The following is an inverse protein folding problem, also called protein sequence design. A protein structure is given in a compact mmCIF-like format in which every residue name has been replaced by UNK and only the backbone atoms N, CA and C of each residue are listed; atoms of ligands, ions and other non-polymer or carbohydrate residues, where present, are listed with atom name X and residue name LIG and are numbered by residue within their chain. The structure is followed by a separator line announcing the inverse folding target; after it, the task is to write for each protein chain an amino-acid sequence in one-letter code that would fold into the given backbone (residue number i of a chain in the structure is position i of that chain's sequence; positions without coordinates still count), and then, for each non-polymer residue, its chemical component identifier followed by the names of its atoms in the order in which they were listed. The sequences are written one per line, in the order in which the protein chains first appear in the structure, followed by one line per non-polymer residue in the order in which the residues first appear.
data_IF_920589484006
#
_entry.id   IF_920589484006
#
_cell.length_a   1.000
_cell.length_b   1.000
_cell.length_c   1.000
_cell.angle_alpha   90.00
_cell.angle_beta   90.00
_cell.angle_gamma   90.00
#
_symmetry.space_group_name_H-M   'P 1'
#
loop_
_entity.id
_entity.type
_entity.pdbx_description
1 polymer ?
#
# COMPACT_ATOMS: atom_id res chain seq x y z
N UNK A 1 2.52 10.94 6.33
CA UNK A 1 3.28 10.47 5.22
C UNK A 1 3.92 8.72 5.56
N UNK A 2 3.12 7.43 5.02
CA UNK A 2 3.14 6.59 5.60
C UNK A 2 3.60 5.50 4.94
N UNK A 3 4.41 6.00 3.80
CA UNK A 3 5.03 4.71 2.88
C UNK A 3 6.58 5.16 2.91
N UNK A 4 7.14 6.05 3.96
CA UNK A 4 8.50 6.41 4.09
C UNK A 4 9.62 5.37 4.77
N UNK A 5 9.19 4.26 5.67
CA UNK A 5 9.97 3.18 6.31
C UNK A 5 10.25 2.10 5.27
N UNK A 6 9.48 1.54 4.18
CA UNK A 6 9.92 0.97 3.24
C UNK A 6 10.33 1.29 2.10
N UNK A 7 10.78 2.36 2.21
CA UNK A 7 11.31 3.51 0.94
C UNK A 7 12.72 3.42 1.21
N UNK A 8 13.03 3.83 2.98
CA UNK A 8 14.64 4.06 3.28
C UNK A 8 15.46 2.38 2.51
N UNK A 9 14.51 1.35 2.47
CA UNK A 9 15.76 -0.02 1.85
C UNK A 9 16.08 0.61 0.23
N UNK A 10 15.39 1.91 -0.05
CA UNK A 10 15.93 2.12 -1.94
C UNK A 10 15.91 1.04 -2.91
N UNK A 11 15.10 -0.51 -2.67
CA UNK A 11 14.78 -0.93 -3.26
C UNK A 11 13.53 -1.69 -3.00
N UNK A 12 13.15 -1.73 -3.81
CA UNK A 12 11.60 -2.84 -3.59
C UNK A 12 11.72 -4.36 -3.51
N UNK A 13 11.39 -4.85 -2.36
CA UNK A 13 11.20 -6.15 -2.19
C UNK A 13 11.49 -7.26 -3.55
N UNK A 14 12.21 -8.30 -3.91
CA UNK A 14 12.24 -9.04 -4.93
C UNK A 14 11.08 -9.67 -5.05
N UNK A 15 10.44 -10.24 -3.64
CA UNK A 15 9.16 -10.97 -3.90
C UNK A 15 7.89 -10.28 -4.79
N UNK A 16 7.72 -8.79 -4.11
CA UNK A 16 7.25 -7.79 -4.79
C UNK A 16 7.16 -7.30 -6.31
N UNK A 17 8.91 -6.99 -6.41
CA UNK A 17 9.20 -7.04 -7.81
C UNK A 17 8.51 -8.30 -8.65
N UNK A 18 9.16 -9.34 -7.91
CA UNK A 18 8.28 -10.45 -9.06
C UNK A 18 6.96 -10.57 -9.56
N UNK A 19 6.00 -9.65 -8.91
CA UNK A 19 4.64 -9.59 -9.22
C UNK A 19 4.29 -8.82 -10.49
N UNK A 20 5.03 -7.27 -9.87
CA UNK A 20 4.95 -6.13 -10.61
C UNK A 20 5.47 -6.41 -11.91
N UNK A 21 5.14 -5.50 -13.03
CA UNK A 21 5.33 -5.70 -14.12
C UNK A 21 7.03 -4.86 -14.31
N UNK A 22 7.99 -5.76 -15.01
CA UNK A 22 9.79 -5.07 -15.28
C UNK A 22 9.83 -3.49 -15.03
N UNK A 23 8.65 -2.68 -16.38
CA UNK A 23 9.07 -1.58 -16.52
C UNK A 23 8.67 -0.87 -15.26
N UNK A 24 7.61 -1.25 -14.32
CA UNK A 24 7.08 -0.68 -12.89
C UNK A 24 7.95 -0.77 -12.32
N UNK A 25 8.45 -2.21 -12.01
CA UNK A 25 9.65 -2.33 -11.17
C UNK A 25 11.05 -1.08 -11.44
N UNK A 26 11.54 -1.03 -12.59
CA UNK A 26 12.38 -0.06 -12.89
C UNK A 26 12.11 1.27 -12.61
N UNK A 27 10.69 2.09 -12.84
CA UNK A 27 10.74 2.94 -12.75
C UNK A 27 10.27 2.98 -10.81
N UNK A 28 10.13 2.20 -10.11
CA UNK A 28 9.94 2.37 -8.97
C UNK A 28 11.49 2.46 -8.01
N UNK A 29 12.37 2.08 -8.78
CA UNK A 29 13.34 1.93 -7.79
C UNK A 29 14.68 2.94 -8.37
N UNK A 30 14.05 3.40 -9.72
CA UNK A 30 14.50 5.10 -10.29
C UNK A 30 14.10 5.56 -9.22
N UNK A 31 13.07 5.53 -8.63
CA UNK A 31 12.44 6.68 -7.91
C UNK A 31 12.70 6.84 -6.37
N UNK A 32 12.72 5.47 -5.82
CA UNK A 32 13.73 5.17 -4.65
C UNK A 32 15.00 5.24 -4.04
N UNK A 33 15.93 4.62 -5.50
CA UNK A 33 17.22 5.44 -5.45
C UNK A 33 17.43 6.42 -6.05
N UNK A 34 16.58 8.00 -6.36
CA UNK A 34 16.43 9.17 -6.06
C UNK A 34 16.63 9.70 -4.78
N UNK A 35 17.84 10.08 -4.53
CA UNK A 35 18.17 11.10 -3.18
C UNK A 35 17.38 12.37 -3.48
N UNK A 36 17.43 12.93 -4.44
CA UNK A 36 16.43 14.92 -4.74
C UNK A 36 14.95 14.83 -4.73
N UNK A 37 14.66 13.54 -4.15
CA UNK A 37 13.04 13.38 -3.96
C UNK A 37 12.27 12.63 -2.61
N UNK A 38 11.96 14.19 -1.96
CA UNK A 38 11.48 13.51 -0.37
C UNK A 38 10.77 12.62 -0.56
N UNK A 39 10.53 11.66 0.83
CA UNK A 39 9.67 10.99 1.05
C UNK A 39 7.75 11.09 0.09
N UNK A 40 7.25 12.04 0.35
CA UNK A 40 5.99 12.37 0.07
C UNK A 40 6.22 12.70 -1.75
N UNK A 41 7.00 13.13 -2.05
CA UNK A 41 6.91 13.03 -3.61
C UNK A 41 7.34 11.49 -4.30
N UNK A 42 8.33 11.25 -3.77
CA UNK A 42 8.38 9.30 -4.15
C UNK A 42 7.12 8.52 -4.28
N UNK A 43 6.41 8.78 -2.85
CA UNK A 43 4.49 8.09 -2.61
C UNK A 43 3.95 8.43 -3.81
N UNK A 44 3.90 9.85 -3.99
CA UNK A 44 2.68 10.63 -5.19
C UNK A 44 3.52 9.99 -6.21
N UNK A 45 4.62 9.77 -6.76
CA UNK A 45 5.10 9.40 -8.37
C UNK A 45 5.04 7.93 -8.22
N UNK A 46 4.68 6.69 -7.24
CA UNK A 46 5.09 5.88 -7.15
C UNK A 46 3.35 5.22 -7.32
N UNK A 47 2.30 6.24 -6.14
CA UNK A 47 0.78 6.31 -6.45
C UNK A 47 0.78 6.07 -7.87
N UNK A 48 1.38 7.05 -8.68
CA UNK A 48 0.79 7.09 -10.21
C UNK A 48 1.17 6.00 -11.36
N UNK A 49 2.47 5.38 -10.80
CA UNK A 49 2.78 4.47 -11.28
C UNK A 49 1.69 3.17 -11.11
N UNK A 50 1.69 3.06 -9.71
CA UNK A 50 0.39 1.70 -9.54
C UNK A 50 -0.78 2.09 -9.79
N UNK A 51 -1.64 3.34 -10.54
CA UNK A 51 -2.49 3.55 -11.08
C UNK A 51 -2.30 2.66 -12.95
N UNK A 52 -1.13 2.64 -13.30
CA UNK A 52 -1.34 2.07 -14.69
C UNK A 52 -0.62 0.48 -14.47
N UNK A 53 -0.64 -0.20 -13.10
CA UNK A 53 -0.54 -1.17 -13.15
C UNK A 53 -1.84 -2.20 -13.24
N UNK A 54 -1.94 -2.88 -13.95
CA UNK A 54 -3.20 -3.79 -13.75
C UNK A 54 -3.67 -4.80 -13.10
N UNK A 55 -5.05 -4.77 -12.65
CA UNK A 55 -5.48 -5.24 -11.97
C UNK A 55 -5.12 -6.58 -11.51
N UNK A 56 -5.49 -7.41 -12.47
CA UNK A 56 -4.61 -8.89 -11.97
C UNK A 56 -3.01 -9.02 -11.55
N UNK A 57 -2.70 -8.35 -11.86
CA UNK A 57 -1.78 -8.00 -10.99
C UNK A 57 -1.42 -7.48 -9.58
N UNK A 58 -2.51 -6.50 -9.24
CA UNK A 58 -2.50 -6.05 -8.28
C UNK A 58 -3.37 -7.57 -7.18
N UNK A 59 -3.91 -7.98 -8.09
CA UNK A 59 -4.79 -9.46 -7.10
C UNK A 59 -3.99 -10.25 -6.84
N UNK A 60 -3.05 -10.23 -7.54
CA UNK A 60 -1.38 -11.81 -7.03
C UNK A 60 -0.61 -10.92 -5.90
N UNK A 61 -0.71 -9.61 -5.55
CA UNK A 61 0.28 -9.17 -4.57
C UNK A 61 0.30 -9.78 -3.57
N UNK A 62 1.01 -9.88 -2.54
CA UNK A 62 0.56 -11.04 -1.31
C UNK A 62 0.24 -9.46 -0.43
N UNK A 63 -0.64 -10.06 0.72
CA UNK A 63 -1.14 -9.16 2.24
C UNK A 63 0.02 -8.73 2.88
N UNK A 64 0.68 -7.90 2.96
CA UNK A 64 1.17 -7.00 3.96
C UNK A 64 1.38 -8.17 5.34
N UNK A 65 2.68 -8.52 5.84
CA UNK A 65 3.42 -9.11 6.60
C UNK A 65 2.46 -9.14 7.93
N UNK A 66 2.21 -7.40 8.24
CA UNK A 66 1.42 -7.28 9.42
C UNK A 66 -0.38 -7.15 9.35
N UNK A 67 -0.70 -7.38 8.32
CA UNK A 67 -1.94 -7.83 7.94
C UNK A 67 -2.12 -8.89 7.64
N UNK A 68 -1.03 -9.90 7.80
CA UNK A 68 -1.14 -11.68 7.55
C UNK A 68 -2.08 -12.09 8.79
N UNK A 69 -1.72 -11.50 9.56
CA UNK A 69 -2.07 -11.57 11.31
C UNK A 69 -4.32 -11.66 11.04
N UNK A 70 -4.46 -10.74 10.69
CA UNK A 70 -6.24 -10.37 10.07
C UNK A 70 -7.02 -11.96 9.39
N UNK A 71 -8.04 -12.01 9.46
CA UNK A 71 -8.99 -12.87 9.16
C UNK A 71 -8.49 -13.02 7.74
N UNK A 72 -8.95 -14.13 6.56
CA UNK A 72 -9.20 -14.55 5.65
C UNK A 72 -9.77 -13.56 5.01
N UNK A 73 -11.17 -13.26 5.92
CA UNK A 73 -12.32 -12.55 5.10
C UNK A 73 -11.69 -11.06 5.01
N UNK A 74 -11.21 -10.18 5.88
CA UNK A 74 -10.82 -9.08 6.52
C UNK A 74 -9.57 -8.87 4.80
N UNK A 75 -8.81 -9.86 5.15
CA UNK A 75 -7.32 -9.88 4.04
C UNK A 75 -7.99 -9.66 2.76
N UNK A 76 -9.05 -10.48 1.79
CA UNK A 76 -9.89 -9.75 0.84
C UNK A 76 -10.35 -8.86 0.81
N UNK A 77 -11.62 -8.52 1.68
CA UNK A 77 -11.73 -7.07 1.91
C UNK A 77 -10.57 -5.52 1.74
N UNK A 78 -9.96 -5.91 2.16
CA UNK A 78 -8.72 -5.14 1.77
C UNK A 78 -8.30 -5.02 0.26
N UNK A 79 -8.14 -5.71 0.32
CA UNK A 79 -7.29 -6.01 -1.25
C UNK A 79 -8.26 -5.58 -2.30
N UNK A 80 -9.79 -6.09 -2.14
CA UNK A 80 -10.78 -5.71 -2.55
C UNK A 80 -10.90 -4.01 -2.95
N UNK A 81 -10.79 -3.37 -1.80
CA UNK A 81 -10.86 -1.97 -1.05
C UNK A 81 -9.36 -0.82 -1.82
N UNK A 82 -8.46 -1.60 -2.06
CA UNK A 82 -7.37 -1.34 -3.45
C UNK A 82 -7.16 -1.36 -4.17
N UNK A 83 -7.87 -2.25 -5.03
CA UNK A 83 -8.76 -2.43 -6.43
C UNK A 83 -8.88 -1.32 -6.89
N UNK A 84 -10.43 -1.45 -5.91
CA UNK A 84 -11.58 -0.49 -6.36
C UNK A 84 -11.00 0.82 -6.32
N UNK A 85 -10.18 1.32 -5.15
CA UNK A 85 -9.91 2.69 -5.15
C UNK A 85 -8.95 3.09 -5.77
N UNK A 86 -8.32 2.01 -6.44
CA UNK A 86 -6.94 2.52 -7.46
C UNK A 86 -6.54 3.68 -7.87
N UNK A 87 -7.72 4.02 -8.67
CA UNK A 87 -7.74 5.31 -9.66
C UNK A 87 -7.98 6.39 -8.41
N UNK A 88 -9.00 6.23 -7.32
CA UNK A 88 -9.17 7.33 -6.20
C UNK A 88 -8.22 7.86 -6.22
N UNK A 89 -8.04 9.28 -5.34
CA UNK A 89 -7.39 10.18 -5.03
C UNK A 89 -6.90 9.16 -3.33
N UNK A 90 -5.42 9.30 -3.08
CA UNK A 90 -5.17 9.10 -1.71
C UNK A 90 -5.42 9.77 -0.50
N UNK A 91 -6.25 10.69 -0.36
CA UNK A 91 -7.32 10.65 0.41
C UNK A 91 -9.04 9.91 0.50
N UNK A 92 -9.25 9.90 -0.63
CA UNK A 92 -10.62 8.77 -0.86
C UNK A 92 -10.00 7.61 -0.40
N UNK A 93 -8.88 6.85 -1.11
CA UNK A 93 -8.51 5.78 -0.56
C UNK A 93 -8.28 5.48 0.87
N UNK A 94 -7.58 6.62 1.70
CA UNK A 94 -7.81 6.65 3.06
C UNK A 94 -8.79 6.72 4.14
N UNK A 95 -9.78 7.52 3.68
CA UNK A 95 -11.36 7.87 4.01
C UNK A 95 -11.95 6.55 3.97
N UNK A 96 -11.83 5.54 2.68
CA UNK A 96 -12.68 4.12 2.50
C UNK A 96 -12.02 3.46 3.76
N UNK A 97 -10.32 3.36 3.45
CA UNK A 97 -9.87 2.61 3.99
C UNK A 97 -10.16 2.48 5.98
N UNK A 98 -10.23 3.95 5.94
CA UNK A 98 -10.88 3.90 7.66
C UNK A 98 -11.95 3.93 7.83
N UNK A 99 -13.15 3.84 6.86
CA UNK A 99 -14.35 3.74 7.07
C UNK A 99 -14.30 2.05 7.15
N UNK A 100 -13.47 1.70 6.80
CA UNK A 100 -13.88 -0.43 6.64
C UNK A 100 -12.92 -0.59 7.68
N UNK A 101 -12.00 0.18 8.49
CA UNK A 101 -11.52 -0.23 9.48
C UNK A 101 -12.50 -0.23 10.72
N UNK A 102 -13.02 0.69 10.79
CA UNK A 102 -13.85 1.41 11.70
C UNK A 102 -15.26 0.51 11.80
N UNK A 103 -14.98 -0.95 10.83
CA UNK A 103 -16.39 -1.61 10.91
C UNK A 103 -15.53 -2.69 11.62
N UNK A 104 -14.41 -2.78 11.48
CA UNK A 104 -13.66 -4.20 12.04
C UNK A 104 -13.76 -4.33 13.86
N UNK A 105 -13.78 -5.45 14.12
CA UNK A 105 -13.72 -5.50 15.85
C UNK A 105 -12.44 -5.03 16.66
N UNK A 106 -12.17 -4.21 17.28
CA UNK A 106 -11.04 -3.85 18.10
C UNK A 106 -10.21 -4.31 18.06
N UNK A 107 -9.87 -5.75 18.25
CA UNK A 107 -8.45 -6.77 17.99
C UNK A 107 -8.23 -6.40 16.40
N UNK A 108 -8.68 -6.49 15.32
CA UNK A 108 -8.22 -6.42 14.13
C UNK A 108 -7.98 -4.61 14.02
N UNK A 109 -8.84 -3.83 14.75
CA UNK A 109 -8.16 -2.38 14.70
C UNK A 109 -7.29 -2.41 14.61
N UNK A 110 -7.10 -2.96 16.36
CA UNK A 110 -5.30 -2.65 16.90
C UNK A 110 -4.63 -3.09 15.86
N UNK A 111 -4.72 -4.15 15.46
CA UNK A 111 -3.61 -5.28 14.62
C UNK A 111 -3.39 -3.81 13.38
N UNK A 112 -4.33 -3.51 12.28
CA UNK A 112 -3.87 -2.74 11.26
C UNK A 112 -3.33 -1.35 11.83
N UNK A 113 -4.12 -0.48 13.50
CA UNK A 113 -3.45 0.65 13.35
C UNK A 113 -2.25 0.81 14.48
N UNK A 114 -1.50 -1.03 14.36
CA UNK A 114 -0.45 -1.02 14.79
C UNK A 114 0.81 -0.03 14.64
N UNK A 115 0.68 0.13 13.23
CA UNK A 115 1.68 0.71 12.34
C UNK A 115 1.86 2.13 11.76
N UNK A 116 0.45 2.46 12.91
CA UNK A 116 -0.60 4.03 12.56
C UNK A 116 -0.39 4.87 13.48
N UNK A 117 0.33 5.43 14.03
CA UNK A 117 0.13 6.17 14.65
C UNK A 117 -1.03 7.37 15.29
N UNK A 118 -1.79 7.18 13.92
CA UNK A 118 -2.75 8.13 13.24
C UNK A 118 -4.47 7.83 13.80
N UNK A 119 -4.60 6.29 14.25
CA UNK A 119 -5.91 5.76 14.81
C UNK A 119 -6.17 6.29 15.91
N UNK A 120 -6.71 7.76 16.33
CA UNK A 120 -6.82 7.75 17.16
C UNK A 120 -6.19 9.35 17.66
N UNK A 121 -6.83 10.55 17.32
CA UNK A 121 -8.32 11.08 17.27
C UNK A 121 -8.44 11.97 16.18
#
# INVERSE_FOLDING_TARGET
MLFCPLLEKGELPADLAALLPAKVVADINALLANKSLDCAQKIEKIDELMKTVPDEVMEKLPVPPHLAQLPAEVQAQIKKLGLEMKHKSVDEKKEAFKAFVGTLPAEQQAIICKEKPSCGK
#
